data_IF_549197483733
#
_entry.id   IF_549197483733
#
_cell.length_a   1.000
_cell.length_b   1.000
_cell.length_c   1.000
_cell.angle_alpha   90.00
_cell.angle_beta   90.00
_cell.angle_gamma   90.00
#
_symmetry.space_group_name_H-M   'P 1'
#
loop_
_entity.id
_entity.type
_entity.pdbx_description
1 polymer ?
#
# COMPACT_ATOMS: atom_id res chain seq x y z
N UNK A 1 -10.00 6.78 21.67
CA UNK A 1 -8.44 7.26 21.74
C UNK A 1 -7.95 7.89 20.34
N UNK A 2 -7.60 9.07 20.44
CA UNK A 2 -6.92 9.80 19.36
C UNK A 2 -5.89 10.01 19.22
N UNK A 3 -5.94 9.53 17.69
CA UNK A 3 -4.60 9.47 16.65
C UNK A 3 -3.54 10.59 17.29
N UNK A 4 -2.41 10.29 17.53
CA UNK A 4 -1.53 11.49 17.25
C UNK A 4 -1.16 11.92 16.20
N UNK A 5 -1.16 11.30 15.00
CA UNK A 5 -0.66 12.05 13.67
C UNK A 5 -1.36 12.50 13.18
N UNK A 6 -2.70 11.98 13.18
CA UNK A 6 -3.71 12.89 12.08
C UNK A 6 -5.27 13.25 12.95
N UNK A 7 -5.15 12.56 14.08
CA UNK A 7 -6.31 13.41 15.08
C UNK A 7 -7.68 13.02 15.03
N UNK A 8 -7.49 12.06 14.37
CA UNK A 8 -8.74 11.04 14.42
C UNK A 8 -9.40 9.82 15.47
N UNK A 9 -10.66 10.18 15.85
CA UNK A 9 -11.32 9.65 16.97
C UNK A 9 -11.32 8.39 16.35
N UNK A 10 -10.58 7.04 17.44
CA UNK A 10 -10.15 5.63 16.84
C UNK A 10 -10.92 4.42 18.55
N UNK A 11 -11.16 3.35 17.89
CA UNK A 11 -12.07 2.92 19.22
C UNK A 11 -10.92 2.77 19.84
N UNK A 12 -10.92 2.36 21.55
CA UNK A 12 -9.90 2.04 22.76
C UNK A 12 -9.12 1.05 22.44
N UNK A 13 -9.51 0.07 21.95
CA UNK A 13 -8.52 -1.61 21.10
C UNK A 13 -8.04 -1.06 19.98
N UNK A 14 -7.88 0.02 19.06
CA UNK A 14 -8.03 -0.13 17.75
C UNK A 14 -6.17 -0.28 17.65
N UNK A 15 -5.86 -1.32 16.98
CA UNK A 15 -3.87 -1.41 16.55
C UNK A 15 -3.40 -0.30 15.96
N UNK A 16 -4.62 0.12 15.20
CA UNK A 16 -4.20 1.15 14.26
C UNK A 16 -5.15 2.06 14.04
N UNK A 17 -4.55 3.36 13.24
CA UNK A 17 -5.50 4.44 13.03
C UNK A 17 -6.27 4.11 11.63
N UNK A 18 -7.74 4.39 11.33
CA UNK A 18 -8.46 3.93 10.63
C UNK A 18 -8.31 4.72 9.40
N UNK A 19 -8.09 6.43 9.55
CA UNK A 19 -7.86 6.82 9.13
C UNK A 19 -6.19 7.50 8.16
N UNK A 20 -5.39 6.88 8.81
CA UNK A 20 -3.99 7.22 8.53
C UNK A 20 -3.02 6.18 8.26
N UNK A 21 -3.46 4.88 8.94
CA UNK A 21 -2.43 3.60 9.57
C UNK A 21 -1.60 3.58 10.50
N UNK A 22 -1.42 5.04 10.67
CA UNK A 22 -0.48 5.27 12.27
C UNK A 22 -1.14 4.13 13.87
N UNK A 23 0.53 3.15 13.84
CA UNK A 23 0.17 2.30 15.02
C UNK A 23 -0.32 3.17 15.99
N UNK A 24 -1.44 2.43 17.13
CA UNK A 24 -2.00 3.32 17.71
C UNK A 24 -1.58 2.43 19.26
N UNK A 25 -0.83 1.36 19.18
CA UNK A 25 -0.26 0.06 20.35
C UNK A 25 1.10 0.35 20.59
N UNK A 26 1.69 1.33 20.37
CA UNK A 26 2.82 0.91 21.28
C UNK A 26 3.16 2.53 21.79
N UNK A 27 3.25 1.45 23.19
CA UNK A 27 3.17 2.17 24.82
C UNK A 27 4.74 1.19 24.55
N UNK A 28 6.23 1.85 24.54
CA UNK A 28 7.55 1.72 24.98
C UNK A 28 8.24 0.45 23.99
N UNK A 29 8.61 1.36 22.81
CA UNK A 29 9.69 1.47 22.41
C UNK A 29 10.05 2.86 21.47
N UNK A 30 11.14 3.79 22.10
CA UNK A 30 11.76 4.93 21.05
C UNK A 30 12.66 4.70 19.94
N UNK A 31 12.06 5.05 18.98
CA UNK A 31 13.06 5.55 17.70
C UNK A 31 13.78 4.39 17.03
N UNK A 32 13.04 4.08 16.01
CA UNK A 32 13.72 3.86 14.97
C UNK A 32 13.06 3.05 13.47
N UNK A 33 12.19 4.12 12.37
CA UNK A 33 12.33 3.25 11.39
C UNK A 33 11.44 2.29 10.84
N UNK A 34 10.32 2.62 10.35
CA UNK A 34 9.95 2.12 9.17
C UNK A 34 8.86 2.98 8.67
N UNK A 35 9.16 3.34 7.43
CA UNK A 35 8.59 3.79 6.35
C UNK A 35 8.18 2.54 5.42
N UNK A 36 7.20 1.64 5.71
CA UNK A 36 6.93 0.39 4.75
C UNK A 36 4.98 0.67 4.59
N UNK A 37 4.58 1.83 3.85
CA UNK A 37 4.50 1.13 2.52
C UNK A 37 2.77 1.27 2.55
N UNK A 38 2.08 1.94 1.74
CA UNK A 38 0.71 1.19 1.47
C UNK A 38 1.10 0.21 0.02
N UNK A 39 0.37 -0.62 0.09
CA UNK A 39 -0.16 -1.27 -1.17
C UNK A 39 0.79 -2.28 -1.80
N UNK A 40 0.66 -3.42 -1.20
CA UNK A 40 0.85 -5.04 -2.30
C UNK A 40 1.03 -5.04 -3.58
N UNK A 41 1.78 -6.04 -3.15
CA UNK A 41 2.49 -6.99 -4.27
C UNK A 41 0.94 -7.34 -5.26
N UNK A 42 0.21 -6.57 -6.34
CA UNK A 42 -0.70 -6.91 -7.08
C UNK A 42 -0.37 -6.11 -8.49
N UNK A 43 0.99 -6.13 -8.91
CA UNK A 43 0.90 -6.14 -10.58
C UNK A 43 0.85 -7.49 -10.76
N UNK A 44 -0.16 -8.05 -11.25
CA UNK A 44 -0.64 -9.25 -12.05
C UNK A 44 -0.98 -8.32 -13.44
N UNK A 45 0.34 -8.19 -13.97
CA UNK A 45 0.12 -7.43 -15.38
C UNK A 45 -0.68 -8.82 -16.39
N UNK A 46 -1.75 -9.57 -16.02
CA UNK A 46 -2.02 -10.37 -16.85
C UNK A 46 -3.67 -9.11 -17.60
N UNK A 47 -2.80 -8.70 -18.79
CA UNK A 47 -3.03 -8.03 -20.11
C UNK A 47 -2.33 -7.66 -21.00
N UNK A 48 -2.06 -8.43 -21.92
CA UNK A 48 -2.17 -8.10 -23.33
C UNK A 48 -2.14 -7.41 -23.77
N UNK A 49 -0.91 -7.34 -24.67
CA UNK A 49 -0.32 -6.00 -25.63
C UNK A 49 0.89 -7.38 -26.68
N UNK A 50 0.22 -8.06 -27.12
CA UNK A 50 1.11 -8.81 -27.94
C UNK A 50 0.49 -9.44 -29.03
N UNK A 51 -0.57 -8.60 -30.40
CA UNK A 51 -0.33 -9.12 -31.59
C UNK A 51 0.18 -7.90 -32.45
N UNK A 52 1.08 -9.06 -33.37
CA UNK A 52 1.23 -8.76 -34.45
C UNK A 52 2.04 -7.53 -35.47
N UNK A 53 3.57 -7.06 -34.94
CA UNK A 53 4.33 -6.81 -35.73
C UNK A 53 4.90 -7.65 -36.82
N UNK A 54 4.40 -8.65 -36.53
CA UNK A 54 5.42 -9.86 -37.31
C UNK A 54 4.74 -10.18 -38.96
N UNK A 55 3.57 -9.91 -39.01
CA UNK A 55 2.49 -10.61 -39.99
C UNK A 55 3.05 -9.76 -41.60
N UNK A 56 3.34 -8.12 -41.28
CA UNK A 56 4.08 -7.15 -42.19
C UNK A 56 4.89 -7.16 -42.96
N UNK A 57 5.78 -7.81 -42.28
CA UNK A 57 7.24 -8.01 -42.60
C UNK A 57 7.21 -9.80 -43.59
N UNK A 58 6.36 -10.13 -43.64
CA UNK A 58 6.01 -11.62 -44.51
C UNK A 58 5.42 -11.21 -45.91
N UNK A 59 5.59 -10.20 -46.77
CA UNK A 59 4.45 -9.87 -47.67
C UNK A 59 5.63 -9.07 -48.91
N UNK A 60 6.88 -9.09 -48.64
CA UNK A 60 7.56 -8.12 -49.71
C UNK A 60 8.59 -8.61 -49.81
#
# INVERSE_FOLDING_TARGET
MKCPSCHTENAAEAKFCGNCGHSLTEEVVASSGQEEGPEQARAAQAKEARPNETVEQAKR
#
